data_IF_275173511058
#
_entry.id   IF_275173511058
#
_cell.length_a   1.000
_cell.length_b   1.000
_cell.length_c   1.000
_cell.angle_alpha   90.00
_cell.angle_beta   90.00
_cell.angle_gamma   90.00
#
_symmetry.space_group_name_H-M   'P 1'
#
loop_
_entity.id
_entity.type
_entity.pdbx_description
1 polymer ?
#
# COMPACT_ATOMS: atom_id res chain seq x y z
N UNK A 1 41.76 -20.71 -11.09
CA UNK A 1 40.26 -20.42 -9.84
C UNK A 1 39.92 -18.64 -9.96
N UNK A 2 39.02 -17.94 -10.62
CA UNK A 2 39.23 -16.66 -11.12
C UNK A 2 37.37 -16.49 -11.35
N UNK A 3 36.68 -16.23 -10.23
CA UNK A 3 35.46 -15.44 -10.03
C UNK A 3 35.50 -14.05 -10.87
N UNK A 4 35.17 -13.72 -12.39
CA UNK A 4 35.23 -12.63 -12.34
C UNK A 4 33.67 -12.19 -12.12
N UNK A 5 33.52 -10.98 -10.72
CA UNK A 5 32.25 -10.45 -10.79
C UNK A 5 32.21 -9.08 -11.54
N UNK A 6 31.26 -9.85 -12.50
CA UNK A 6 30.84 -8.47 -13.27
C UNK A 6 29.72 -8.00 -12.46
N UNK A 7 29.87 -6.70 -11.67
CA UNK A 7 29.26 -6.18 -11.09
C UNK A 7 28.63 -5.04 -12.15
N UNK A 8 27.54 -5.41 -12.43
CA UNK A 8 27.19 -4.54 -13.86
C UNK A 8 26.56 -2.73 -13.71
N UNK A 9 26.74 -1.96 -13.83
CA UNK A 9 26.76 -0.46 -13.80
C UNK A 9 25.61 -0.11 -13.15
N UNK A 10 24.51 -1.20 -12.95
CA UNK A 10 23.45 -0.50 -12.16
C UNK A 10 23.80 -0.64 -10.44
N UNK A 11 24.22 -1.27 -10.47
CA UNK A 11 24.89 -1.86 -9.00
C UNK A 11 25.79 -0.58 -8.23
N UNK A 12 26.53 0.29 -9.38
CA UNK A 12 27.54 0.86 -8.97
C UNK A 12 26.98 2.72 -8.98
N UNK A 13 25.70 2.74 -10.15
CA UNK A 13 25.14 3.34 -9.87
C UNK A 13 23.77 3.82 -8.25
N UNK A 14 23.10 2.51 -8.10
CA UNK A 14 22.58 2.26 -6.68
C UNK A 14 23.86 2.26 -5.70
N UNK A 15 24.81 1.62 -5.97
CA UNK A 15 26.18 2.21 -4.65
C UNK A 15 26.54 3.80 -4.25
N UNK A 16 26.50 4.63 -5.46
CA UNK A 16 27.10 5.84 -5.61
C UNK A 16 25.74 6.95 -5.04
N UNK A 17 24.56 6.01 -5.14
CA UNK A 17 23.95 7.37 -4.87
C UNK A 17 23.66 6.91 -3.95
N UNK A 18 23.54 5.99 -3.10
CA UNK A 18 23.43 5.60 -1.98
C UNK A 18 24.76 6.32 -0.74
N UNK A 19 25.59 6.35 -1.39
CA UNK A 19 27.25 7.21 -1.05
C UNK A 19 26.97 8.51 -0.68
N UNK A 20 25.92 9.51 -1.25
CA UNK A 20 25.62 10.85 -0.99
C UNK A 20 24.23 11.53 0.44
N UNK A 21 25.12 12.28 1.12
CA UNK A 21 24.33 12.78 2.15
C UNK A 21 23.00 13.06 2.19
N UNK A 22 22.66 13.21 3.07
CA UNK A 22 20.93 13.08 3.58
C UNK A 22 19.84 14.25 2.65
N UNK A 23 20.86 15.62 1.86
CA UNK A 23 19.82 16.36 2.19
C UNK A 23 19.99 16.64 0.45
N UNK A 24 20.90 16.16 -0.48
CA UNK A 24 21.06 15.87 -1.79
C UNK A 24 20.87 14.78 -2.31
N UNK A 25 20.93 13.46 -1.67
CA UNK A 25 21.23 12.19 -2.10
C UNK A 25 20.12 11.41 -2.37
N UNK A 26 18.45 12.27 -2.15
CA UNK A 26 17.19 11.60 -2.13
C UNK A 26 16.87 11.80 -3.47
N UNK A 27 16.99 13.20 -4.12
CA UNK A 27 16.71 13.67 -5.39
C UNK A 27 17.35 12.90 -6.36
N UNK A 28 18.80 12.67 -5.92
CA UNK A 28 19.91 12.03 -6.97
C UNK A 28 20.03 10.60 -6.85
N UNK A 29 19.55 9.69 -5.90
CA UNK A 29 18.61 8.36 -6.44
C UNK A 29 17.81 7.80 -7.09
N UNK A 30 16.84 8.90 -6.72
CA UNK A 30 15.86 8.52 -7.27
C UNK A 30 15.89 8.88 -8.81
N UNK A 31 16.31 10.19 -9.13
CA UNK A 31 16.89 10.70 -10.23
C UNK A 31 17.63 9.29 -10.98
N UNK A 32 19.16 8.99 -10.52
CA UNK A 32 19.48 8.13 -10.89
C UNK A 32 18.81 5.98 -11.18
N UNK A 33 17.63 5.97 -10.45
CA UNK A 33 16.75 4.68 -10.26
C UNK A 33 15.90 4.69 -11.18
N UNK A 34 15.30 5.98 -11.38
CA UNK A 34 13.76 5.84 -12.04
C UNK A 34 13.77 5.58 -13.35
N UNK A 35 14.80 5.73 -14.62
CA UNK A 35 14.86 5.75 -15.67
C UNK A 35 15.21 3.78 -15.57
N UNK A 36 15.83 3.24 -14.93
CA UNK A 36 16.07 2.15 -15.16
C UNK A 36 14.52 1.25 -14.32
N UNK A 37 13.96 2.21 -13.10
CA UNK A 37 12.42 1.11 -12.96
C UNK A 37 11.10 2.34 -14.23
N UNK A 38 11.29 2.60 -15.27
CA UNK A 38 10.38 3.43 -15.86
C UNK A 38 10.70 1.83 -16.98
N UNK A 39 12.06 1.50 -17.45
CA UNK A 39 12.27 0.23 -18.20
C UNK A 39 11.53 -1.06 -17.66
N UNK A 40 11.46 -1.37 -16.50
CA UNK A 40 10.54 -2.31 -15.58
C UNK A 40 8.84 -2.20 -16.19
N UNK A 41 8.51 -3.33 -16.78
CA UNK A 41 6.92 -3.49 -16.20
C UNK A 41 6.66 -2.86 -15.12
N UNK A 42 5.16 -2.15 -15.58
CA UNK A 42 5.05 -1.54 -13.89
C UNK A 42 4.68 -2.04 -12.99
N UNK A 43 3.71 -3.37 -13.06
CA UNK A 43 3.80 -4.63 -11.89
C UNK A 43 5.13 -4.84 -10.99
N UNK A 44 6.16 -5.62 -12.36
CA UNK A 44 7.06 -5.84 -11.64
C UNK A 44 7.94 -4.54 -11.14
N UNK A 45 8.01 -3.44 -11.12
CA UNK A 45 8.90 -2.13 -10.81
C UNK A 45 7.98 -1.54 -9.51
N UNK A 46 6.41 -1.98 -10.03
CA UNK A 46 5.93 -1.78 -7.98
C UNK A 46 6.06 -2.54 -7.19
N UNK A 47 6.49 -4.25 -7.78
CA UNK A 47 6.93 -4.89 -7.24
C UNK A 47 8.25 -4.90 -6.11
N UNK A 48 9.60 -4.52 -7.23
CA UNK A 48 10.76 -4.07 -6.59
C UNK A 48 10.66 -2.75 -5.34
N UNK A 49 9.62 -1.96 -5.90
CA UNK A 49 10.07 -0.66 -4.81
C UNK A 49 9.05 -1.16 -3.77
N UNK A 50 8.11 -2.12 -3.79
CA UNK A 50 7.30 -2.46 -2.37
C UNK A 50 8.59 -3.72 -1.22
N UNK A 51 9.12 -4.14 -2.18
CA UNK A 51 10.55 -5.20 -1.57
C UNK A 51 11.27 -4.21 -1.49
N UNK A 52 11.99 -3.28 -1.67
CA UNK A 52 12.61 -1.89 -1.16
C UNK A 52 12.31 -1.59 0.09
N UNK A 53 11.32 -0.69 0.08
CA UNK A 53 10.36 -0.32 1.05
C UNK A 53 10.61 -1.39 2.49
N UNK A 54 9.80 -2.31 2.39
CA UNK A 54 9.79 -3.79 3.02
C UNK A 54 10.96 -3.92 4.01
N UNK A 55 12.44 -3.43 3.29
CA UNK A 55 13.70 -3.81 3.58
C UNK A 55 14.63 -2.87 4.10
N UNK A 56 13.61 -1.42 3.97
CA UNK A 56 13.57 0.12 4.48
C UNK A 56 15.19 0.27 4.02
N UNK A 57 15.14 -0.07 2.28
CA UNK A 57 16.32 0.14 1.18
C UNK A 57 15.57 2.09 0.86
N UNK A 58 14.40 2.34 1.13
CA UNK A 58 14.10 3.43 0.37
C UNK A 58 14.66 4.79 1.60
N UNK A 59 14.58 5.61 0.71
CA UNK A 59 15.07 6.81 1.36
C UNK A 59 14.51 7.41 2.71
N UNK A 60 14.63 7.72 4.13
CA UNK A 60 13.98 8.45 4.91
C UNK A 60 13.73 9.82 5.13
N UNK A 61 12.56 9.96 5.47
CA UNK A 61 12.28 11.29 4.88
C UNK A 61 12.59 12.08 6.51
N UNK A 62 12.79 13.36 6.45
CA UNK A 62 13.52 14.09 7.64
C UNK A 62 12.01 14.13 8.49
N UNK A 63 11.98 14.98 9.58
CA UNK A 63 11.00 15.02 10.45
C UNK A 63 10.27 15.80 10.51
N UNK A 64 8.71 15.63 10.19
CA UNK A 64 7.52 16.82 9.84
C UNK A 64 7.41 17.88 10.74
N UNK A 65 7.23 18.95 10.29
CA UNK A 65 7.09 20.69 10.78
C UNK A 65 6.04 20.12 11.54
N UNK A 66 5.58 20.69 13.14
CA UNK A 66 4.46 20.31 14.12
C UNK A 66 3.05 21.12 13.14
N UNK A 67 3.43 22.18 12.43
CA UNK A 67 2.32 23.37 11.83
C UNK A 67 1.31 22.11 10.72
N UNK A 68 1.92 20.74 10.46
CA UNK A 68 1.26 19.60 9.92
C UNK A 68 0.06 18.92 10.44
N UNK A 69 0.21 18.78 11.66
CA UNK A 69 -0.66 17.71 12.77
C UNK A 69 -1.61 18.39 12.45
N UNK A 70 -2.84 17.03 11.96
CA UNK A 70 -4.40 17.27 11.64
C UNK A 70 -4.83 16.00 12.58
N UNK A 71 -5.93 16.65 13.21
CA UNK A 71 -7.16 15.67 13.94
C UNK A 71 -8.59 15.30 13.21
N UNK A 72 -8.43 13.90 12.99
CA UNK A 72 -9.47 13.25 11.87
C UNK A 72 -10.18 12.20 12.18
N UNK A 73 -11.24 12.64 13.10
CA UNK A 73 -12.35 10.82 13.49
C UNK A 73 -11.57 10.94 15.13
N UNK A 74 -11.28 11.97 15.63
CA UNK A 74 -10.62 11.69 16.85
C UNK A 74 -9.25 11.52 17.06
N UNK A 75 -8.50 11.01 15.80
CA UNK A 75 -7.16 10.44 15.83
C UNK A 75 -6.26 11.46 15.12
N UNK A 76 -5.06 11.56 16.20
CA UNK A 76 -4.24 12.11 15.59
C UNK A 76 -3.59 11.92 14.52
N UNK A 77 -3.47 12.49 13.36
CA UNK A 77 -2.04 12.25 12.33
C UNK A 77 -0.96 13.56 12.02
N UNK A 78 0.06 12.70 12.03
CA UNK A 78 1.51 13.88 12.61
C UNK A 78 1.64 14.75 11.23
N UNK A 79 0.96 14.38 10.24
CA UNK A 79 1.08 15.18 8.96
C UNK A 79 -0.14 14.70 7.90
N UNK A 80 -0.87 14.94 7.43
CA UNK A 80 -1.88 14.92 6.57
C UNK A 80 -1.57 13.81 5.57
N UNK A 81 -0.44 13.67 4.92
CA UNK A 81 -0.09 12.72 3.63
C UNK A 81 0.23 11.27 3.93
N UNK A 82 -1.00 10.47 2.99
CA UNK A 82 -0.97 9.01 3.80
C UNK A 82 -0.67 8.70 2.11
N UNK A 83 -0.14 7.09 2.16
CA UNK A 83 -0.25 6.19 1.02
C UNK A 83 -1.66 5.62 1.16
N UNK A 84 -2.22 5.88 -0.27
CA UNK A 84 -3.68 5.43 -0.53
C UNK A 84 -2.86 3.75 -0.06
N UNK A 85 -4.06 2.97 -0.49
CA UNK A 85 -4.66 1.52 -0.85
C UNK A 85 -4.36 1.10 -2.47
N UNK A 86 -4.36 -0.05 -2.80
CA UNK A 86 -3.61 -0.31 -3.45
C UNK A 86 -1.75 -0.64 -4.08
N UNK A 87 -1.24 0.11 -2.97
CA UNK A 87 0.40 0.29 -2.91
C UNK A 87 0.47 -0.91 -2.30
N UNK A 88 0.47 -1.25 -0.96
CA UNK A 88 0.81 -2.15 -0.25
C UNK A 88 -0.01 -2.62 0.52
N UNK A 89 -1.05 -3.71 -0.97
CA UNK A 89 -1.92 -4.90 -0.83
C UNK A 89 -2.07 -5.47 0.10
N UNK A 90 -0.60 -6.26 0.93
CA UNK A 90 -0.45 -7.25 1.36
C UNK A 90 0.01 -6.95 3.15
N UNK A 91 0.38 -5.91 3.76
CA UNK A 91 1.01 -5.49 4.73
C UNK A 91 1.67 -5.39 4.59
N UNK A 92 2.88 -5.56 3.66
CA UNK A 92 4.73 -6.06 3.79
C UNK A 92 5.55 -5.05 3.77
N UNK A 93 5.04 -3.97 3.80
CA UNK A 93 5.96 -2.42 3.58
C UNK A 93 5.62 -1.48 4.75
N UNK A 94 5.07 -1.66 5.17
CA UNK A 94 4.70 -0.53 6.01
C UNK A 94 5.33 0.59 7.11
N UNK A 95 5.97 -0.35 7.52
CA UNK A 95 7.31 0.24 8.55
C UNK A 95 7.73 1.20 7.54
N UNK A 96 8.25 0.64 6.48
CA UNK A 96 9.76 0.91 5.05
C UNK A 96 8.90 2.45 5.01
N UNK A 97 6.80 1.86 4.29
CA UNK A 97 6.46 3.17 4.00
C UNK A 97 6.21 4.45 5.31
N UNK A 98 6.17 4.31 6.69
CA UNK A 98 6.17 5.49 7.31
C UNK A 98 7.47 6.27 7.39
N UNK A 99 8.86 5.17 7.32
CA UNK A 99 10.21 5.99 7.31
C UNK A 99 10.00 6.79 6.14
N UNK A 100 9.29 6.53 5.13
CA UNK A 100 9.70 7.22 3.78
C UNK A 100 8.55 8.34 4.04
N UNK A 101 7.78 8.77 5.35
CA UNK A 101 7.52 10.46 5.76
C UNK A 101 6.22 10.23 5.69
N UNK A 102 5.18 9.20 4.61
CA UNK A 102 3.79 9.00 5.05
C UNK A 102 3.30 9.03 6.70
N UNK A 103 2.50 9.85 6.94
CA UNK A 103 2.02 10.45 8.14
C UNK A 103 0.39 9.13 8.28
N UNK A 104 0.29 8.67 7.35
CA UNK A 104 -0.27 6.70 7.45
C UNK A 104 -0.58 6.55 6.47
N UNK A 105 -0.75 5.07 6.49
CA UNK A 105 -0.81 3.92 5.37
C UNK A 105 -1.90 3.65 5.33
N UNK A 106 -2.62 2.88 4.14
CA UNK A 106 -3.73 1.94 4.03
C UNK A 106 -3.03 0.85 3.32
N UNK A 107 -3.67 -0.43 3.87
CA UNK A 107 -3.18 -1.46 3.24
C UNK A 107 -4.55 -1.86 2.75
N UNK A 108 -4.47 -2.90 1.58
CA UNK A 108 -5.53 -3.28 1.06
C UNK A 108 -5.73 -3.06 -0.20
N UNK A 109 -6.53 -3.03 -0.91
CA UNK A 109 -7.69 -3.93 -0.81
C UNK A 109 -7.67 -5.64 -0.30
N UNK A 110 -7.54 -5.60 0.66
CA UNK A 110 -7.70 -6.75 0.91
C UNK A 110 -9.19 -7.69 1.40
N UNK A 111 -9.24 -8.86 0.39
CA UNK A 111 -10.86 -9.57 0.55
C UNK A 111 -10.33 -11.17 1.04
N UNK A 112 -11.82 -11.47 1.64
CA UNK A 112 -11.59 -12.64 2.58
C UNK A 112 -11.18 -13.91 2.32
N UNK A 113 -11.01 -14.56 1.26
CA UNK A 113 -10.33 -15.72 0.59
C UNK A 113 -8.83 -14.79 -0.56
N UNK A 114 -8.06 -15.60 -1.17
CA UNK A 114 -6.77 -15.16 -1.18
C UNK A 114 -7.35 -15.49 -2.93
N UNK A 115 -6.96 -14.51 -3.82
CA UNK A 115 -7.28 -14.18 -5.18
C UNK A 115 -6.23 -13.58 -5.42
N UNK A 116 -5.77 -14.26 -7.19
CA UNK A 116 -4.56 -13.27 -8.22
C UNK A 116 -4.70 -12.34 -8.46
N UNK A 117 -6.51 -12.10 -9.01
CA UNK A 117 -6.69 -10.64 -9.59
C UNK A 117 -7.37 -11.22 -11.20
N UNK A 118 -7.39 -9.96 -11.66
CA UNK A 118 -7.18 -10.22 -13.24
C UNK A 118 -6.00 -10.79 -13.76
N UNK A 119 -5.92 -11.46 -15.46
CA UNK A 119 -4.51 -11.90 -16.00
C UNK A 119 -3.98 -10.26 -16.11
N UNK A 120 -2.68 -10.45 -16.44
CA UNK A 120 -1.60 -9.77 -16.54
C UNK A 120 -1.34 -9.73 -18.25
N UNK A 121 -1.16 -8.97 -19.12
CA UNK A 121 -0.87 -7.49 -17.83
C UNK A 121 -2.07 -6.39 -17.54
N UNK A 122 -1.87 -5.76 -16.85
CA UNK A 122 -3.07 -5.24 -16.07
C UNK A 122 -3.11 -3.20 -15.24
N UNK A 123 -1.78 -3.49 -15.60
CA UNK A 123 -1.12 -2.00 -15.09
C UNK A 123 -0.73 -1.64 -16.27
N UNK A 124 -0.49 -0.16 -16.73
CA UNK A 124 -0.08 1.00 -17.54
C UNK A 124 0.26 2.10 -16.72
N UNK A 125 1.35 2.94 -17.57
CA UNK A 125 1.66 3.58 -17.46
C UNK A 125 1.75 4.50 -18.50
N UNK A 126 0.80 6.02 -18.46
CA UNK A 126 0.70 6.77 -19.08
C UNK A 126 1.37 7.91 -19.16
N UNK A 127 2.85 7.99 -19.60
CA UNK A 127 3.68 9.10 -18.89
C UNK A 127 3.14 11.02 -19.65
N UNK A 128 2.75 10.73 -20.56
CA UNK A 128 2.21 11.98 -21.21
C UNK A 128 1.31 12.82 -20.41
N UNK A 129 0.46 11.70 -20.08
CA UNK A 129 -0.46 12.75 -18.74
C UNK A 129 -0.26 12.46 -17.60
N UNK A 130 0.92 11.74 -17.00
CA UNK A 130 0.92 11.55 -15.60
C UNK A 130 0.38 9.93 -14.75
N UNK A 131 -0.35 9.79 -15.75
CA UNK A 131 -1.18 8.95 -15.04
C UNK A 131 -1.20 7.20 -14.83
N UNK A 132 -1.70 6.42 -14.46
CA UNK A 132 -1.55 4.90 -14.55
C UNK A 132 -2.74 4.37 -14.81
N UNK A 133 -3.49 3.54 -15.79
CA UNK A 133 -4.33 2.80 -15.72
C UNK A 133 -4.43 1.43 -15.52
N UNK A 134 -5.14 0.58 -14.43
CA UNK A 134 -5.05 -0.51 -13.98
C UNK A 134 -6.03 -0.96 -14.00
N UNK A 135 -6.37 -2.56 -14.15
CA UNK A 135 -7.40 -3.34 -13.67
C UNK A 135 -7.28 -4.74 -12.76
N UNK A 136 -6.85 -4.83 -11.79
CA UNK A 136 -6.16 -5.36 -10.90
C UNK A 136 -7.34 -6.48 -10.75
N UNK A 137 -8.33 -6.02 -10.42
CA UNK A 137 -9.35 -7.19 -9.26
C UNK A 137 -9.10 -7.41 -8.32
N UNK A 138 -9.05 -6.69 -7.46
CA UNK A 138 -8.51 -7.00 -6.18
C UNK A 138 -7.70 -8.66 -5.86
N UNK A 139 -6.30 -8.26 -6.31
CA UNK A 139 -5.42 -9.43 -6.05
C UNK A 139 -4.43 -8.92 -4.78
N UNK A 140 -5.40 -10.25 -4.00
CA UNK A 140 -5.19 -10.34 -2.31
C UNK A 140 -4.80 -11.52 -2.12
N UNK A 141 -3.89 -11.83 -0.85
CA UNK A 141 -3.33 -12.69 0.07
C UNK A 141 -4.18 -13.44 1.09
N UNK A 142 -5.42 -12.55 1.18
CA UNK A 142 -6.92 -12.65 1.53
C UNK A 142 -6.16 -12.35 3.55
N UNK A 143 -7.60 -12.58 4.20
CA UNK A 143 -7.62 -12.18 5.19
C UNK A 143 -6.31 -12.56 6.48
N UNK A 144 -6.51 -13.53 6.31
CA UNK A 144 -5.64 -14.47 7.47
C UNK A 144 -4.41 -14.21 6.92
N UNK A 145 -3.96 -13.91 5.70
CA UNK A 145 -2.09 -13.78 5.79
C UNK A 145 -1.61 -12.47 5.88
N UNK A 146 -2.70 -11.62 5.34
CA UNK A 146 -2.45 -10.50 6.11
C UNK A 146 -2.62 -9.80 7.58
N UNK A 147 -3.77 -10.53 8.22
CA UNK A 147 -3.67 -10.56 9.16
C UNK A 147 -2.67 -10.87 10.36
N UNK A 148 -2.15 -12.27 9.67
CA UNK A 148 -0.86 -12.59 10.53
C UNK A 148 0.23 -11.44 10.22
N UNK A 149 0.28 -10.96 8.96
CA UNK A 149 1.96 -10.12 9.31
C UNK A 149 1.62 -8.87 9.96
N UNK A 150 0.03 -8.45 10.36
CA UNK A 150 -0.46 -7.17 10.74
C UNK A 150 0.12 -7.32 12.19
N UNK A 151 -0.53 -8.71 12.68
CA UNK A 151 -0.22 -9.16 14.20
C UNK A 151 0.90 -9.30 14.51
N UNK A 152 2.13 -9.58 13.51
CA UNK A 152 3.30 -9.74 13.97
C UNK A 152 3.92 -8.26 14.24
N UNK A 153 3.45 -6.95 13.74
CA UNK A 153 3.65 -6.18 14.04
C UNK A 153 3.02 -5.28 15.00
N UNK A 154 1.96 -5.81 15.67
CA UNK A 154 0.91 -4.63 16.19
C UNK A 154 1.31 -4.32 17.27
N UNK A 155 2.40 -4.22 18.21
CA UNK A 155 3.10 -3.53 19.17
C UNK A 155 3.32 -2.64 18.55
N UNK A 156 4.34 -2.20 17.16
CA UNK A 156 5.07 -1.55 16.47
C UNK A 156 3.88 -0.08 16.12
N UNK A 157 2.44 -1.15 15.73
CA UNK A 157 1.62 0.08 15.77
C UNK A 157 1.31 0.46 16.27
N UNK A 158 0.82 0.28 17.66
CA UNK A 158 0.09 0.71 18.87
C UNK A 158 1.36 1.98 19.15
N UNK A 159 2.76 1.47 18.83
CA UNK A 159 3.16 3.04 19.62
C UNK A 159 3.48 4.15 18.31
N UNK A 160 3.65 3.41 17.13
CA UNK A 160 3.25 4.54 15.76
C UNK A 160 1.79 5.56 15.79
N UNK A 161 0.61 4.58 15.91
CA UNK A 161 -0.50 5.01 16.11
C UNK A 161 -0.51 6.30 17.79
N UNK A 162 0.02 6.48 18.71
CA UNK A 162 0.38 7.05 19.33
C UNK A 162 1.20 8.74 18.97
N UNK A 163 2.08 7.75 18.04
CA UNK A 163 2.83 9.06 17.47
C UNK A 163 2.51 9.59 16.45
N UNK A 164 1.10 9.51 16.10
CA UNK A 164 0.06 10.06 15.04
C UNK A 164 0.25 9.47 13.69
N UNK A 165 0.79 8.36 13.51
CA UNK A 165 0.91 7.34 12.33
C UNK A 165 -0.16 6.52 12.12
N UNK A 166 -1.14 6.73 12.22
CA UNK A 166 -2.57 5.35 11.51
C UNK A 166 -2.33 4.55 10.85
N UNK A 167 -2.50 3.39 10.62
CA UNK A 167 -2.77 2.66 10.19
C UNK A 167 -4.26 1.96 8.94
N UNK A 168 -4.29 2.39 8.17
CA UNK A 168 -5.93 2.14 7.84
C UNK A 168 -5.70 0.66 6.88
N UNK A 169 -7.17 -0.13 6.79
CA UNK A 169 -7.06 -1.17 6.37
C UNK A 169 -8.73 -1.15 5.25
N UNK A 170 -7.83 -1.36 4.49
CA UNK A 170 -9.15 -1.58 2.70
C UNK A 170 -9.51 -2.92 2.67
N UNK A 171 -11.19 -2.86 2.62
CA UNK A 171 -11.52 -4.28 3.14
C UNK A 171 -12.33 -4.27 1.23
N UNK A 172 -12.46 -5.57 0.68
CA UNK A 172 -12.98 -5.53 -0.43
C UNK A 172 -13.81 -7.33 -0.01
N UNK A 173 -14.53 -6.98 -1.23
CA UNK A 173 -15.23 -8.42 -1.72
C UNK A 173 -15.10 -9.83 -2.28
N UNK A 174 -14.57 -10.75 -2.36
CA UNK A 174 -13.90 -11.44 -3.25
C UNK A 174 -14.57 -11.25 -4.69
N UNK A 175 -14.10 -11.64 -5.84
CA UNK A 175 -14.84 -12.13 -7.17
C UNK A 175 -16.10 -12.74 -7.03
N UNK A 176 -16.35 -13.85 -6.73
CA UNK A 176 -17.27 -15.23 -6.54
C UNK A 176 -17.72 -14.76 -5.64
N UNK A 177 -18.03 -13.92 -5.09
CA UNK A 177 -18.69 -13.92 -3.80
C UNK A 177 -19.76 -13.15 -3.97
N UNK A 178 -21.07 -14.49 -3.69
CA UNK A 178 -22.82 -14.14 -3.47
C UNK A 178 -22.75 -13.05 -2.66
N UNK A 179 -22.63 -13.05 -1.39
CA UNK A 179 -23.06 -12.06 -0.77
C UNK A 179 -21.80 -11.46 0.03
N UNK A 180 -21.93 -9.74 -0.50
CA UNK A 180 -20.85 -9.09 -0.27
C UNK A 180 -21.03 -8.00 0.91
N UNK A 181 -21.95 -8.46 1.89
CA UNK A 181 -22.52 -7.85 2.74
C UNK A 181 -21.30 -8.69 3.59
N UNK A 182 -21.35 -10.04 4.18
CA UNK A 182 -21.09 -10.65 4.69
C UNK A 182 -19.36 -11.20 4.36
N UNK A 183 -18.92 -10.75 3.30
CA UNK A 183 -17.14 -10.73 2.41
C UNK A 183 -16.77 -9.30 3.86
N UNK A 184 -17.57 -7.94 3.77
CA UNK A 184 -16.89 -7.13 4.60
C UNK A 184 -17.63 -6.94 5.96
N UNK A 185 -18.40 -7.81 6.76
CA UNK A 185 -18.17 -7.98 7.92
C UNK A 185 -17.25 -9.16 8.31
N UNK A 186 -16.86 -10.26 7.79
CA UNK A 186 -15.61 -11.02 7.73
C UNK A 186 -14.69 -10.54 7.84
N UNK A 187 -14.58 -9.03 7.19
CA UNK A 187 -12.82 -8.22 6.89
C UNK A 187 -13.27 -7.17 8.21
N UNK A 188 -14.43 -7.22 8.85
CA UNK A 188 -14.35 -6.07 10.54
C UNK A 188 -13.77 -6.76 11.45
N UNK A 189 -14.35 -8.40 10.86
CA UNK A 189 -14.36 -8.74 12.34
C UNK A 189 -12.69 -9.25 12.41
N UNK A 190 -12.52 -9.61 11.45
CA UNK A 190 -10.60 -10.46 11.64
C UNK A 190 -9.47 -8.87 11.44
N UNK A 191 -10.12 -8.13 10.85
CA UNK A 191 -9.02 -7.07 10.62
C UNK A 191 -9.13 -5.52 11.55
N UNK A 192 -10.15 -5.38 11.38
CA UNK A 192 -10.70 -4.35 12.46
C UNK A 192 -9.76 -4.43 13.82
N UNK A 193 -9.34 -5.44 14.63
CA UNK A 193 -8.81 -5.14 16.02
C UNK A 193 -7.33 -4.75 15.92
N UNK A 194 -6.89 -4.90 14.15
CA UNK A 194 -5.62 -4.60 13.76
C UNK A 194 -5.53 -3.43 12.72
N UNK A 195 -6.46 -2.15 12.94
CA UNK A 195 -6.55 -0.98 12.17
C UNK A 195 -7.02 0.08 13.08
N UNK A 196 -6.49 1.27 12.88
CA UNK A 196 -6.58 2.94 13.34
C UNK A 196 -8.00 2.68 12.57
N UNK A 197 -8.36 2.65 11.64
CA UNK A 197 -9.90 3.04 10.83
C UNK A 197 -9.43 1.73 9.16
N UNK A 198 -10.91 1.68 9.23
CA UNK A 198 -11.38 0.75 8.09
C UNK A 198 -11.62 1.66 6.92
N UNK A 199 -11.30 0.59 5.52
CA UNK A 199 -12.21 1.04 4.45
C UNK A 199 -12.91 0.21 4.14
N UNK A 200 -14.49 0.35 3.61
CA UNK A 200 -15.27 -0.34 2.88
C UNK A 200 -15.25 -0.37 1.35
N UNK A 201 -14.80 -0.33 0.31
CA UNK A 201 -14.26 -0.56 -0.86
C UNK A 201 -15.35 -0.86 -1.74
N UNK A 202 -16.24 0.21 -2.32
CA UNK A 202 -17.78 0.01 -3.11
C UNK A 202 -17.11 0.66 -4.74
N UNK A 203 -15.78 1.41 -4.55
CA UNK A 203 -15.91 1.91 -5.75
C UNK A 203 -15.09 1.11 -7.05
N UNK A 204 -14.30 -0.05 -6.61
CA UNK A 204 -13.44 -0.37 -7.57
C UNK A 204 -14.01 -1.01 -8.97
N UNK A 205 -13.75 -0.11 -10.17
CA UNK A 205 -14.23 -0.67 -11.58
C UNK A 205 -14.15 -1.76 -12.12
N UNK A 206 -12.76 -2.53 -11.28
CA UNK A 206 -12.42 -4.02 -11.61
C UNK A 206 -12.91 -5.09 -11.51
N UNK A 207 -14.36 -4.87 -10.18
CA UNK A 207 -14.66 -5.99 -9.69
C UNK A 207 -16.31 -5.84 -10.20
N UNK A 208 -16.60 -7.00 -10.94
CA UNK A 208 -17.91 -6.83 -11.44
C UNK A 208 -19.05 -7.05 -10.16
N UNK A 209 -20.22 -6.29 -10.75
CA UNK A 209 -21.49 -5.62 -9.88
C UNK A 209 -20.90 -5.39 -8.25
N UNK A 210 -19.75 -4.43 -8.47
CA UNK A 210 -19.52 -3.79 -6.74
C UNK A 210 -19.29 -3.06 -6.80
N UNK A 211 -19.88 -1.45 -8.16
CA UNK A 211 -20.81 -0.38 -8.10
C UNK A 211 -22.23 -0.51 -7.73
N UNK A 212 -22.50 -1.27 -7.86
CA UNK A 212 -23.94 -1.57 -7.73
C UNK A 212 -24.35 -1.30 -6.09
N UNK A 213 -23.20 -1.81 -5.19
CA UNK A 213 -23.46 -1.28 -3.65
C UNK A 213 -23.45 0.42 -3.11
N UNK A 214 -22.55 0.95 -4.81
CA UNK A 214 -23.33 2.66 -4.13
C UNK A 214 -24.56 2.86 -3.69
N UNK A 215 -25.72 1.96 -4.87
CA UNK A 215 -27.13 2.79 -4.15
C UNK A 215 -27.36 2.99 -3.23
N UNK A 216 -28.44 3.55 -3.11
CA UNK A 216 -28.61 4.18 -1.62
C UNK A 216 -29.31 3.21 -1.15
N UNK A 217 -29.42 2.05 -1.04
CA UNK A 217 -30.26 1.17 -0.29
C UNK A 217 -29.67 -0.18 0.01
N UNK A 218 -28.87 -0.42 -0.74
CA UNK A 218 -27.65 -1.17 -0.97
C UNK A 218 -26.41 -0.91 0.23
N UNK A 219 -26.21 0.15 -0.40
CA UNK A 219 -25.08 1.09 0.97
C UNK A 219 -25.16 0.62 2.31
N UNK A 220 -26.77 1.44 2.38
CA UNK A 220 -27.84 1.23 3.72
C UNK A 220 -27.69 -0.18 4.38
N UNK A 221 -28.03 -1.13 3.54
CA UNK A 221 -28.07 -2.58 4.02
C UNK A 221 -26.57 -2.97 4.36
N UNK A 222 -25.75 -2.57 3.53
CA UNK A 222 -24.11 -2.65 3.82
C UNK A 222 -23.59 -2.45 5.11
N UNK A 223 -24.04 -1.04 5.27
CA UNK A 223 -23.68 -0.47 6.62
C UNK A 223 -23.81 -0.98 7.92
N UNK A 224 -25.45 -1.37 7.56
CA UNK A 224 -26.58 -1.73 8.82
C UNK A 224 -25.69 -2.61 9.92
N UNK A 225 -24.76 -3.97 8.82
CA UNK A 225 -23.95 -5.24 8.79
C UNK A 225 -22.77 -4.95 9.23
N UNK A 226 -22.26 -3.73 8.94
CA UNK A 226 -20.73 -3.70 9.14
C UNK A 226 -20.25 -2.96 10.44
#
# INVERSE_FOLDING_TARGET
QGRLLAVGGGALVLGAALAAGHDAGHDGLCAAAMPALRALPPEAAHGLALRAAALGLLPRAPPDHPALEVRVFGQRFRNPLGLAAGFDKQGEAVDGLYKMGFGFVEVGTVTPQPQEGNPKPRVFRLEEDEAVINRYGFNSHGHVAVARRLQARQEMQIRLTGEGMPLGINLGKNKNSIDAAADYVAGVQTLGPLADYLVVNVSSPNTPGLRDLQGKAELYDLLSKV
#
